data_IF_965791175195
#
_entry.id   IF_965791175195
#
_cell.length_a   1.000
_cell.length_b   1.000
_cell.length_c   1.000
_cell.angle_alpha   90.00
_cell.angle_beta   90.00
_cell.angle_gamma   90.00
#
_symmetry.space_group_name_H-M   'P 1'
#
loop_
_entity.id
_entity.type
_entity.pdbx_description
1 polymer ?
#
# COMPACT_ATOMS: atom_id res chain seq x y z
N UNK A 1 -19.18 18.30 28.81
CA UNK A 1 -18.18 17.11 27.50
C UNK A 1 -19.00 15.90 27.61
N UNK A 2 -19.37 15.32 26.89
CA UNK A 2 -19.99 14.47 26.61
C UNK A 2 -18.70 13.22 26.23
N UNK A 3 -17.93 12.43 27.49
CA UNK A 3 -17.16 11.54 26.92
C UNK A 3 -17.71 10.48 26.19
N UNK A 4 -17.75 10.60 25.03
CA UNK A 4 -17.91 9.05 23.83
C UNK A 4 -16.70 8.19 24.59
N UNK A 5 -17.57 7.11 25.06
CA UNK A 5 -16.89 5.91 25.33
C UNK A 5 -16.10 5.42 23.82
N UNK A 6 -14.65 5.77 23.82
CA UNK A 6 -13.68 5.56 23.28
C UNK A 6 -13.42 4.14 23.06
N UNK A 7 -14.41 3.28 22.59
CA UNK A 7 -14.30 1.89 22.12
C UNK A 7 -12.93 2.14 21.16
N UNK A 8 -12.20 0.37 21.32
CA UNK A 8 -11.68 -0.34 20.27
C UNK A 8 -11.75 -0.14 19.01
N UNK A 9 -13.12 0.12 18.97
CA UNK A 9 -13.81 0.09 17.18
C UNK A 9 -14.15 1.39 16.78
N UNK A 10 -14.43 1.61 17.75
CA UNK A 10 -14.36 3.77 17.37
C UNK A 10 -13.32 4.28 16.84
N UNK A 11 -12.42 3.93 17.29
CA UNK A 11 -10.92 4.28 17.31
C UNK A 11 -10.36 3.43 16.10
N UNK A 12 -10.60 2.02 15.79
CA UNK A 12 -10.71 1.70 14.64
C UNK A 12 -10.90 2.29 13.27
N UNK A 13 -12.22 2.91 13.91
CA UNK A 13 -13.25 2.96 12.47
C UNK A 13 -12.95 4.72 11.71
N UNK A 14 -12.71 5.37 13.44
CA UNK A 14 -12.54 6.90 12.61
C UNK A 14 -11.21 7.17 12.90
N UNK A 15 -10.31 6.53 13.40
CA UNK A 15 -8.73 7.25 13.74
C UNK A 15 -8.30 6.18 12.46
N UNK A 16 -8.07 4.86 12.70
CA UNK A 16 -7.38 3.99 12.09
C UNK A 16 -7.60 3.80 10.22
N UNK A 17 -9.22 3.58 9.98
CA UNK A 17 -9.85 3.34 8.43
C UNK A 17 -10.35 4.42 8.41
N UNK A 18 -10.58 5.80 9.34
CA UNK A 18 -10.73 7.37 8.48
C UNK A 18 -11.85 7.25 7.97
N UNK A 19 -13.18 6.80 8.24
CA UNK A 19 -14.39 6.12 7.46
C UNK A 19 -15.38 7.04 8.28
N UNK A 20 -16.29 7.64 7.90
CA UNK A 20 -17.56 8.23 8.52
C UNK A 20 -18.27 6.80 8.98
N UNK A 21 -19.66 6.81 10.28
CA UNK A 21 -19.94 6.50 10.40
C UNK A 21 -21.40 5.50 8.47
N UNK A 22 -21.43 6.64 8.43
CA UNK A 22 -22.33 6.24 6.79
C UNK A 22 -21.71 5.73 6.07
N UNK A 23 -20.35 6.25 5.52
CA UNK A 23 -19.26 5.45 4.80
C UNK A 23 -18.89 3.86 4.91
N UNK A 24 -19.01 3.45 6.49
CA UNK A 24 -18.58 2.38 6.92
C UNK A 24 -20.49 1.00 6.67
N UNK A 25 -21.11 2.33 7.19
CA UNK A 25 -22.40 1.53 6.68
C UNK A 25 -22.56 0.75 5.14
N UNK A 26 -22.18 1.58 4.01
CA UNK A 26 -22.27 1.71 2.84
C UNK A 26 -21.18 0.46 2.67
N UNK A 27 -19.97 0.63 3.19
CA UNK A 27 -18.63 -0.06 2.27
C UNK A 27 -19.08 -1.70 3.31
N UNK A 28 -19.79 -1.89 4.32
CA UNK A 28 -20.26 -2.68 5.08
C UNK A 28 -21.39 -3.54 4.19
N UNK A 29 -22.04 -2.81 3.06
CA UNK A 29 -23.76 -3.18 3.26
C UNK A 29 -24.10 -3.80 4.78
N UNK A 30 -24.37 -2.85 5.77
CA UNK A 30 -24.81 -2.95 7.14
C UNK A 30 -25.78 -1.65 6.74
N UNK A 31 -26.97 -1.24 8.09
CA UNK A 31 -27.39 -0.02 8.73
C UNK A 31 -26.29 0.51 9.05
N UNK A 32 -26.04 1.72 9.60
CA UNK A 32 -26.28 2.59 10.18
C UNK A 32 -26.12 2.37 11.54
N UNK A 33 -27.08 1.92 12.42
CA UNK A 33 -27.85 1.27 13.73
C UNK A 33 -26.35 0.25 13.67
N UNK A 34 -26.43 -0.67 13.10
CA UNK A 34 -25.29 -1.41 13.09
C UNK A 34 -23.87 -1.10 13.48
N UNK A 35 -23.52 -0.15 12.72
CA UNK A 35 -22.09 0.42 12.86
C UNK A 35 -21.95 1.39 14.41
N UNK A 36 -23.20 2.22 14.20
CA UNK A 36 -23.32 2.37 15.82
C UNK A 36 -23.15 1.84 17.01
N UNK A 37 -23.90 0.39 16.81
CA UNK A 37 -23.67 -0.67 18.16
C UNK A 37 -22.48 -1.11 18.05
N UNK A 38 -21.44 -1.34 17.43
CA UNK A 38 -20.05 -1.74 16.92
C UNK A 38 -19.14 -0.75 17.58
N UNK A 39 -19.39 0.67 17.35
CA UNK A 39 -18.33 1.75 17.65
C UNK A 39 -18.80 2.08 19.27
N UNK A 40 -20.08 1.47 19.94
CA UNK A 40 -20.51 1.15 21.67
C UNK A 40 -19.88 -0.11 21.94
N UNK A 41 -19.29 -0.48 21.25
CA UNK A 41 -17.87 -1.86 21.44
C UNK A 41 -18.90 -3.47 21.02
N UNK A 42 -19.71 -3.51 20.46
CA UNK A 42 -20.36 -4.75 19.82
C UNK A 42 -19.23 -5.48 18.68
N UNK A 43 -18.95 -6.47 18.52
CA UNK A 43 -17.76 -7.05 17.62
C UNK A 43 -18.45 -6.64 16.31
N UNK A 44 -17.39 -6.19 15.31
CA UNK A 44 -17.17 -5.92 13.99
C UNK A 44 -16.71 -7.63 13.39
N UNK A 45 -17.60 -7.95 12.48
CA UNK A 45 -17.88 -9.11 11.55
C UNK A 45 -15.92 -9.12 11.16
N UNK A 46 -15.31 -10.11 10.87
CA UNK A 46 -14.05 -9.82 10.27
C UNK A 46 -14.09 -9.58 9.03
N UNK A 47 -15.13 -9.85 8.13
CA UNK A 47 -15.11 -9.59 6.78
C UNK A 47 -15.19 -7.73 6.41
N UNK A 48 -16.45 -7.50 7.40
CA UNK A 48 -16.55 -5.81 7.87
C UNK A 48 -15.18 -5.38 7.96
N UNK A 49 -14.37 -5.58 9.31
CA UNK A 49 -12.97 -5.10 9.76
C UNK A 49 -11.96 -5.17 8.22
N UNK A 50 -12.16 -6.42 7.35
CA UNK A 50 -10.91 -6.87 6.55
C UNK A 50 -11.46 -5.16 5.34
N UNK A 51 -12.84 -5.30 5.05
CA UNK A 51 -13.34 -4.43 3.94
C UNK A 51 -12.86 -2.86 4.35
N UNK A 52 -13.15 -1.95 5.66
CA UNK A 52 -12.45 -1.02 6.00
C UNK A 52 -10.88 -1.13 6.29
N UNK A 53 -10.21 -2.04 6.19
CA UNK A 53 -8.51 -1.60 5.86
C UNK A 53 -8.38 -1.85 4.49
N UNK A 54 -9.16 -2.60 3.69
CA UNK A 54 -8.77 -2.73 2.30
C UNK A 54 -9.46 -1.30 1.46
N UNK A 55 -10.58 -0.78 2.11
CA UNK A 55 -10.85 0.46 1.51
C UNK A 55 -9.70 1.57 1.44
N UNK A 56 -9.05 1.78 2.87
CA UNK A 56 -8.18 2.67 3.10
C UNK A 56 -6.61 2.19 2.42
N UNK A 57 -6.42 1.35 1.67
CA UNK A 57 -5.19 0.95 1.13
C UNK A 57 -4.28 0.06 2.38
N UNK A 58 -5.01 0.11 3.53
CA UNK A 58 -3.92 -0.67 4.48
C UNK A 58 -3.54 -2.18 4.37
N UNK A 59 -3.97 -2.64 3.55
CA UNK A 59 -4.59 -4.07 2.67
C UNK A 59 -4.40 -4.32 1.42
N UNK A 60 -3.07 -4.50 0.85
CA UNK A 60 -3.32 -4.37 -0.83
C UNK A 60 -3.57 -5.61 -1.58
N UNK A 61 -3.49 -6.74 -0.64
CA UNK A 61 -4.14 -7.52 -1.47
C UNK A 61 -4.13 -9.06 -0.53
N UNK A 62 -5.07 -9.86 -0.99
CA UNK A 62 -5.01 -11.12 -0.37
C UNK A 62 -3.93 -12.32 -0.15
N UNK A 63 -3.10 -12.19 -1.13
CA UNK A 63 -2.10 -13.13 -1.23
C UNK A 63 -0.82 -13.06 -0.76
N UNK A 64 -0.37 -14.19 0.43
CA UNK A 64 1.19 -13.88 1.39
C UNK A 64 1.94 -13.29 0.31
N UNK A 65 2.62 -13.24 -0.61
CA UNK A 65 3.39 -12.05 -1.11
C UNK A 65 3.37 -10.43 -1.36
N UNK A 66 1.97 -10.30 -0.61
CA UNK A 66 1.55 -9.00 0.39
C UNK A 66 1.77 -8.63 1.74
N UNK A 67 1.51 -9.90 2.02
CA UNK A 67 1.37 -9.53 3.70
C UNK A 67 2.39 -8.74 4.22
N UNK A 68 1.76 -7.68 5.24
CA UNK A 68 2.36 -6.29 5.86
C UNK A 68 2.95 -5.27 4.48
N UNK A 69 2.82 -5.50 3.16
CA UNK A 69 2.47 -4.45 2.98
C UNK A 69 1.50 -3.37 3.02
N UNK A 70 1.60 -2.21 3.19
CA UNK A 70 0.47 -1.43 3.11
C UNK A 70 0.68 0.14 2.45
N UNK A 71 -0.53 0.56 2.09
CA UNK A 71 -0.21 2.06 1.70
C UNK A 71 -0.65 3.07 2.54
N UNK A 72 0.12 3.97 2.61
CA UNK A 72 0.14 5.22 3.83
C UNK A 72 0.33 6.51 2.68
N UNK A 73 -0.80 6.73 2.66
CA UNK A 73 -1.16 7.82 1.64
C UNK A 73 -0.73 8.24 0.38
N UNK A 74 0.72 9.01 -0.13
CA UNK A 74 1.42 8.42 -1.25
C UNK A 74 2.38 7.99 -1.00
N UNK A 75 2.55 6.72 -0.48
CA UNK A 75 3.69 6.02 0.14
C UNK A 75 3.32 4.58 0.13
N UNK A 76 3.79 3.30 -0.64
CA UNK A 76 4.09 1.92 0.16
C UNK A 76 4.93 1.94 0.96
N UNK A 77 3.91 0.81 1.98
CA UNK A 77 5.13 0.99 3.17
C UNK A 77 5.52 -0.85 2.73
N UNK A 78 6.38 -0.99 2.75
CA UNK A 78 7.71 -2.43 2.75
C UNK A 78 7.11 -3.25 4.04
N UNK A 79 7.37 -4.14 4.12
CA UNK A 79 7.62 -5.29 5.34
C UNK A 79 8.39 -4.74 6.51
N UNK A 80 9.87 -4.09 5.41
CA UNK A 80 10.43 -3.51 6.41
C UNK A 80 10.45 -2.62 7.09
N UNK A 81 9.22 -1.68 7.12
CA UNK A 81 8.87 -0.46 7.51
C UNK A 81 9.04 0.74 6.68
N UNK A 82 10.12 0.38 5.94
CA UNK A 82 10.71 1.21 5.15
C UNK A 82 9.22 2.10 4.13
N UNK A 83 9.51 3.27 3.39
CA UNK A 83 8.13 3.80 2.79
C UNK A 83 9.02 4.45 1.52
N UNK A 84 8.47 3.75 0.24
CA UNK A 84 8.92 3.90 -0.79
C UNK A 84 7.77 4.52 -1.60
N UNK A 85 7.69 5.54 -2.61
CA UNK A 85 7.55 6.32 -3.49
C UNK A 85 7.20 5.50 -4.89
N UNK A 86 5.98 5.62 -5.27
CA UNK A 86 5.76 5.25 -6.95
C UNK A 86 6.67 5.07 -7.86
N UNK A 87 7.71 6.57 -7.72
CA UNK A 87 8.87 6.70 -8.82
C UNK A 87 10.27 5.34 -7.94
N UNK A 88 10.26 5.51 -6.83
CA UNK A 88 11.33 4.31 -6.25
C UNK A 88 11.08 2.73 -6.88
N UNK A 89 9.20 2.66 -6.61
CA UNK A 89 9.11 1.12 -7.04
C UNK A 89 9.46 1.23 -8.47
N UNK A 90 9.01 2.07 -9.30
CA UNK A 90 9.21 1.63 -11.09
C UNK A 90 10.52 2.00 -11.29
N UNK A 91 11.56 2.62 -10.57
CA UNK A 91 13.22 2.66 -10.41
C UNK A 91 13.60 0.67 -10.32
N UNK A 92 12.67 0.35 -8.82
CA UNK A 92 13.55 -0.86 -8.91
C UNK A 92 13.32 -1.86 -9.75
N UNK A 93 11.12 -1.85 -10.11
CA UNK A 93 11.27 -2.37 -11.72
C UNK A 93 12.40 -2.64 -12.64
N UNK A 94 12.50 -1.06 -13.37
CA UNK A 94 13.70 -0.55 -14.19
C UNK A 94 14.79 -1.36 -13.96
N UNK A 95 15.08 -1.30 -12.71
CA UNK A 95 16.56 -1.25 -12.40
C UNK A 95 16.62 -3.40 -12.35
N UNK A 96 15.41 -3.72 -11.88
CA UNK A 96 15.79 -5.57 -12.08
C UNK A 96 15.28 -5.73 -13.60
N UNK A 97 14.62 -5.42 -14.37
CA UNK A 97 15.00 -5.67 -16.09
C UNK A 97 15.91 -4.75 -17.11
N UNK A 98 16.83 -3.88 -16.07
CA UNK A 98 17.75 -3.47 -16.93
C UNK A 98 18.83 -4.43 -15.90
N UNK A 99 18.79 -4.71 -15.12
CA UNK A 99 19.73 -5.54 -14.16
C UNK A 99 20.43 -6.98 -14.89
N UNK A 100 19.70 -7.51 -16.06
CA UNK A 100 19.88 -8.70 -16.29
C UNK A 100 21.18 -8.41 -17.40
N UNK A 101 22.39 -8.60 -16.58
CA UNK A 101 23.88 -8.78 -16.86
C UNK A 101 24.40 -8.12 -18.07
N UNK A 102 23.68 -7.75 -19.45
CA UNK A 102 23.93 -7.57 -20.84
C UNK A 102 24.40 -6.12 -20.95
N UNK A 103 23.85 -4.98 -20.13
CA UNK A 103 23.75 -3.20 -20.32
C UNK A 103 25.14 -3.11 -19.97
N UNK A 104 25.74 -3.65 -18.59
CA UNK A 104 27.40 -3.33 -18.95
C UNK A 104 28.10 -3.74 -19.60
N UNK A 105 27.95 -4.62 -19.63
CA UNK A 105 28.68 -5.64 -21.22
C UNK A 105 28.68 -5.16 -22.46
N UNK A 106 27.37 -4.91 -23.27
CA UNK A 106 27.00 -4.04 -24.16
C UNK A 106 27.65 -2.43 -24.13
N UNK A 107 27.53 -1.84 -23.30
CA UNK A 107 28.14 -0.53 -22.79
C UNK A 107 29.45 -0.93 -23.01
N UNK A 108 29.86 -1.67 -22.77
CA UNK A 108 31.75 -1.72 -22.69
C UNK A 108 31.91 -2.25 -24.29
N UNK A 109 30.95 -2.82 -24.99
CA UNK A 109 31.22 -2.91 -26.15
C UNK A 109 30.90 -1.92 -27.06
N UNK A 110 29.91 -1.70 -26.88
CA UNK A 110 30.14 0.07 -27.46
C UNK A 110 30.75 1.06 -27.44
N UNK A 111 31.65 1.39 -26.38
CA UNK A 111 32.42 1.90 -25.86
C UNK A 111 33.70 1.64 -27.03
N UNK A 112 34.18 0.40 -26.89
CA UNK A 112 35.32 0.01 -27.41
C UNK A 112 35.09 0.02 -28.63
N UNK A 113 33.61 -0.55 -29.55
CA UNK A 113 33.72 0.06 -30.76
C UNK A 113 33.85 1.53 -31.63
N UNK A 114 33.08 2.35 -30.32
CA UNK A 114 33.15 3.64 -30.54
C UNK A 114 34.25 4.30 -30.82
N UNK A 115 35.41 3.82 -29.78
CA UNK A 115 37.32 4.38 -30.03
C UNK A 115 37.61 3.70 -30.80
N UNK A 116 37.51 2.48 -31.31
CA UNK A 116 38.20 1.88 -32.54
C UNK A 116 37.60 2.77 -33.96
N UNK A 117 36.57 3.37 -34.04
CA UNK A 117 35.55 4.38 -35.09
C UNK A 117 36.53 5.53 -34.80
N UNK A 118 36.75 5.62 -33.69
CA UNK A 118 37.75 7.62 -33.89
C UNK A 118 38.67 7.11 -34.35
N UNK A 119 39.50 6.51 -34.03
CA UNK A 119 40.39 6.23 -34.79
C UNK A 119 40.61 5.86 -36.59
N UNK A 120 39.80 5.58 -36.74
CA UNK A 120 39.72 5.24 -38.22
C UNK A 120 39.11 6.45 -39.32
N UNK A 121 38.40 7.55 -38.61
CA UNK A 121 38.21 8.51 -38.58
C UNK A 121 39.07 10.15 -38.74
#
# INVERSE_FOLDING_TARGET
>A
MKYHEMTKNYIFREFECGLSVEEAAELCLKTVKTVKLWDKGKAIPPECRRLMRMNKGRELSICNDWENFVMRHDRLELPTGQLVTAQQVLIGVALLELGASNDMEVAHQILKYARVLKKMV
#
